data_IF_095673184129
#
_entry.id   IF_095673184129
#
_cell.length_a   1.000
_cell.length_b   1.000
_cell.length_c   1.000
_cell.angle_alpha   90.00
_cell.angle_beta   90.00
_cell.angle_gamma   90.00
#
_symmetry.space_group_name_H-M   'P 1'
#
loop_
_entity.id
_entity.type
_entity.pdbx_description
1 polymer ?
#
# COMPACT_ATOMS: atom_id res chain seq x y z
N UNK A 1 9.24 -2.96 -6.54
CA UNK A 1 8.31 -4.60 -6.10
C UNK A 1 7.54 -4.21 -5.19
N UNK A 2 8.18 -4.11 -3.92
CA UNK A 2 7.08 -4.30 -2.57
C UNK A 2 6.20 -3.19 -3.13
N UNK A 3 5.70 -2.43 -3.84
CA UNK A 3 4.60 -1.58 -3.67
C UNK A 3 3.59 -2.37 -4.78
N UNK A 4 3.94 -3.11 -5.66
CA UNK A 4 2.70 -3.69 -6.28
C UNK A 4 1.96 -5.04 -5.61
N UNK A 5 2.69 -5.61 -4.93
CA UNK A 5 2.20 -6.85 -4.28
C UNK A 5 1.24 -6.43 -3.54
N UNK A 6 1.16 -5.12 -2.38
CA UNK A 6 0.47 -4.65 -1.13
C UNK A 6 -1.16 -4.65 -2.31
N UNK A 7 -0.78 -3.84 -3.71
CA UNK A 7 -2.10 -3.35 -4.46
C UNK A 7 -2.74 -4.24 -5.14
N UNK A 8 -2.35 -5.39 -5.79
CA UNK A 8 -2.96 -6.58 -6.38
C UNK A 8 -3.67 -7.22 -5.05
N UNK A 9 -2.96 -7.32 -4.18
CA UNK A 9 -4.33 -8.32 -2.83
C UNK A 9 -5.11 -7.46 -2.64
N UNK A 10 -4.62 -6.20 -2.58
CA UNK A 10 -6.18 -5.53 -2.28
C UNK A 10 -7.23 -5.72 -3.45
N UNK A 11 -6.98 -5.43 -4.69
CA UNK A 11 -7.67 -5.54 -6.26
C UNK A 11 -8.20 -6.95 -6.06
N UNK A 12 -7.39 -7.76 -5.53
CA UNK A 12 -8.11 -9.23 -5.57
C UNK A 12 -9.29 -9.42 -5.22
N UNK A 13 -8.84 -8.82 -3.49
CA UNK A 13 -9.90 -9.25 -2.38
C UNK A 13 -11.03 -8.46 -2.67
N UNK A 14 -11.21 -6.87 -3.11
CA UNK A 14 -12.06 -5.97 -3.99
C UNK A 14 -13.59 -6.99 -4.78
N UNK A 15 -12.44 -7.54 -6.08
CA UNK A 15 -12.91 -8.24 -6.72
C UNK A 15 -13.57 -9.23 -6.78
N UNK A 16 -13.54 -9.71 -5.49
CA UNK A 16 -13.93 -11.49 -4.85
C UNK A 16 -15.11 -10.52 -3.85
N UNK A 17 -15.26 -9.48 -3.45
CA UNK A 17 -16.05 -8.95 -2.59
C UNK A 17 -17.35 -8.55 -3.24
N UNK A 18 -17.49 -8.11 -4.61
CA UNK A 18 -17.75 -7.60 -5.43
C UNK A 18 -19.05 -8.19 -6.40
N UNK A 19 -18.97 -9.91 -6.45
CA UNK A 19 -19.37 -10.95 -7.18
C UNK A 19 -20.68 -11.16 -5.91
N UNK A 20 -21.99 -11.54 -6.62
CA UNK A 20 -22.49 -12.32 -5.83
C UNK A 20 -22.50 -13.00 -4.79
N UNK A 21 -21.75 -14.12 -5.29
CA UNK A 21 -21.62 -15.24 -4.98
C UNK A 21 -20.46 -15.29 -4.11
N UNK A 22 -20.01 -14.53 -2.69
CA UNK A 22 -18.68 -14.45 -1.76
C UNK A 22 -18.24 -16.15 -1.32
N UNK A 23 -16.77 -16.23 -1.88
CA UNK A 23 -16.27 -17.32 -1.06
C UNK A 23 -15.12 -16.28 -0.33
N UNK A 24 -15.74 -16.71 1.11
CA UNK A 24 -15.37 -16.16 2.45
C UNK A 24 -14.00 -16.58 2.46
N UNK A 25 -13.70 -18.17 2.19
CA UNK A 25 -12.26 -18.95 2.28
C UNK A 25 -11.38 -18.49 1.64
N UNK A 26 -11.77 -18.21 0.41
CA UNK A 26 -10.68 -17.44 -0.69
C UNK A 26 -10.29 -16.01 -0.22
N UNK A 27 -11.74 -15.31 0.13
CA UNK A 27 -10.80 -13.90 1.13
C UNK A 27 -10.24 -13.88 2.42
N UNK A 28 -10.42 -15.03 2.94
CA UNK A 28 -9.54 -14.84 4.31
C UNK A 28 -8.31 -15.07 3.77
N UNK A 29 -7.82 -15.92 2.88
CA UNK A 29 -6.77 -16.22 1.58
C UNK A 29 -6.07 -14.70 1.77
N UNK A 30 -7.05 -14.17 0.78
CA UNK A 30 -6.19 -12.55 0.38
C UNK A 30 -6.06 -11.85 1.61
N UNK A 31 -6.67 -11.88 2.88
CA UNK A 31 -6.79 -10.81 4.09
C UNK A 31 -5.76 -10.91 4.70
N UNK A 32 -5.19 -12.50 5.24
CA UNK A 32 -4.19 -13.30 5.74
C UNK A 32 -2.85 -12.72 4.70
N UNK A 33 -2.93 -12.66 3.57
CA UNK A 33 -1.39 -12.54 2.79
C UNK A 33 -1.12 -11.11 2.53
N UNK A 34 -2.34 -9.93 2.55
CA UNK A 34 -2.55 -8.50 2.86
C UNK A 34 -1.90 -7.86 4.08
N UNK A 35 -2.72 -8.86 5.15
CA UNK A 35 -1.89 -8.42 6.31
C UNK A 35 -0.23 -8.81 6.45
N UNK A 36 0.17 -10.06 6.05
CA UNK A 36 1.47 -10.10 5.86
C UNK A 36 2.31 -9.14 5.16
N UNK A 37 1.93 -8.51 3.83
CA UNK A 37 2.37 -7.74 2.93
C UNK A 37 2.44 -6.15 3.55
N UNK A 38 1.28 -6.08 4.36
CA UNK A 38 1.35 -4.93 5.33
C UNK A 38 1.96 -5.00 6.22
N UNK A 39 2.69 -6.09 6.86
CA UNK A 39 3.23 -6.07 8.21
C UNK A 39 4.34 -6.09 7.76
N UNK A 40 5.30 -6.29 6.86
CA UNK A 40 6.60 -5.83 6.18
C UNK A 40 6.62 -4.64 5.69
N UNK A 41 6.25 -4.02 5.27
CA UNK A 41 6.16 -2.61 4.79
C UNK A 41 6.25 -1.77 6.04
N UNK A 42 5.72 -1.94 7.10
CA UNK A 42 5.44 -1.02 8.77
C UNK A 42 4.53 -0.40 8.38
N UNK A 43 2.94 -0.63 7.23
CA UNK A 43 1.90 -0.25 7.16
C UNK A 43 0.80 -0.71 8.41
N UNK A 44 1.15 -0.40 9.66
CA UNK A 44 0.04 -0.87 10.78
C UNK A 44 -1.15 -0.93 10.98
N UNK A 45 -1.66 0.39 10.25
CA UNK A 45 -3.52 0.51 10.16
C UNK A 45 -4.07 -0.20 8.85
N UNK A 46 -3.49 -0.28 7.46
CA UNK A 46 -3.88 -1.51 6.80
C UNK A 46 -3.45 -3.05 7.58
N UNK A 47 -2.83 -3.25 8.19
CA UNK A 47 -2.23 -4.21 8.79
C UNK A 47 -3.89 -4.83 10.21
N UNK A 48 -4.33 -3.49 11.07
CA UNK A 48 -5.29 -3.63 11.84
C UNK A 48 -6.87 -3.64 11.55
N UNK A 49 -6.77 -2.58 10.56
CA UNK A 49 -8.42 -3.29 9.61
C UNK A 49 -8.40 -4.63 9.01
N UNK A 50 -6.96 -4.99 8.40
CA UNK A 50 -7.07 -6.29 8.03
C UNK A 50 -7.38 -7.78 8.84
N UNK A 51 -7.00 -7.47 10.35
CA UNK A 51 -7.23 -7.97 11.40
C UNK A 51 -9.01 -7.90 11.53
N UNK A 52 -9.16 -6.86 11.67
CA UNK A 52 -10.63 -6.88 11.67
C UNK A 52 -11.83 -7.30 10.60
N UNK A 53 -11.17 -7.46 9.47
CA UNK A 53 -11.63 -8.06 8.43
C UNK A 53 -11.79 -9.27 8.11
N UNK A 54 -10.89 -10.02 8.78
CA UNK A 54 -10.95 -11.23 8.98
C UNK A 54 -12.13 -12.08 10.28
N UNK A 55 -12.30 -11.05 11.16
CA UNK A 55 -13.79 -11.52 12.21
C UNK A 55 -14.47 -10.98 11.01
N UNK A 56 -14.70 -10.66 10.46
CA UNK A 56 -15.95 -11.07 9.67
C UNK A 56 -15.85 -11.09 8.55
N UNK A 57 -15.15 -12.14 8.21
CA UNK A 57 -15.16 -13.03 7.03
C UNK A 57 -15.87 -14.88 7.72
N UNK A 58 -14.81 -14.93 9.62
CA UNK A 58 -15.07 -16.34 9.87
C UNK A 58 -16.78 -16.12 9.98
N UNK A 59 -17.31 -14.97 10.52
CA UNK A 59 -18.70 -14.53 10.42
C UNK A 59 -19.43 -14.91 9.82
N UNK A 60 -19.37 -15.33 8.21
CA UNK A 60 -19.71 -14.71 7.06
C UNK A 60 -20.54 -13.82 6.69
N UNK A 61 -20.19 -12.69 7.40
CA UNK A 61 -20.92 -10.81 7.35
C UNK A 61 -20.29 -10.41 5.97
N UNK A 62 -21.43 -10.30 4.91
CA UNK A 62 -20.83 -9.60 4.01
C UNK A 62 -21.11 -8.30 4.33
N UNK A 63 -22.10 -7.69 5.04
CA UNK A 63 -21.75 -6.46 5.16
C UNK A 63 -20.53 -5.94 5.83
N UNK A 64 -20.42 -6.67 6.93
CA UNK A 64 -18.98 -6.57 7.64
C UNK A 64 -17.81 -6.29 6.89
N UNK A 65 -17.88 -7.41 5.86
CA UNK A 65 -16.71 -7.68 4.83
C UNK A 65 -16.75 -6.20 4.10
N UNK A 66 -17.77 -5.96 3.54
CA UNK A 66 -18.12 -4.86 2.72
C UNK A 66 -17.76 -3.42 3.50
N UNK A 67 -17.64 -3.34 4.48
CA UNK A 67 -17.66 -1.73 5.29
C UNK A 67 -16.21 -2.13 5.90
N UNK A 68 -15.57 -2.88 6.09
CA UNK A 68 -14.18 -3.24 6.27
C UNK A 68 -13.25 -2.78 4.78
N UNK A 69 -13.83 -3.60 4.04
CA UNK A 69 -13.21 -3.80 2.73
C UNK A 69 -12.97 -1.79 2.36
N UNK A 70 -13.98 -0.94 2.83
CA UNK A 70 -13.56 0.36 2.15
C UNK A 70 -13.09 0.96 3.48
N UNK A 71 -12.60 0.61 4.58
CA UNK A 71 -11.60 0.98 5.40
C UNK A 71 -10.33 0.46 5.12
N UNK A 72 -10.11 -0.37 4.52
CA UNK A 72 -8.76 -1.19 4.12
C UNK A 72 -9.05 -0.09 2.96
N UNK A 73 -9.28 -0.35 1.78
CA UNK A 73 -8.58 1.01 0.86
C UNK A 73 -8.76 2.17 1.39
N UNK A 74 -9.08 2.62 2.45
CA UNK A 74 -9.24 4.34 2.59
C UNK A 74 -7.12 4.22 3.23
N UNK A 75 -7.11 3.36 4.27
CA UNK A 75 -5.91 3.21 4.46
C UNK A 75 -4.77 3.20 4.04
N UNK A 76 -5.09 2.33 2.70
CA UNK A 76 -4.19 1.81 1.69
C UNK A 76 -3.60 2.77 0.68
N UNK A 77 -5.05 3.86 0.29
CA UNK A 77 -4.55 4.59 -0.47
C UNK A 77 -3.93 6.20 -0.09
N UNK A 78 -3.98 6.76 1.43
CA UNK A 78 -3.75 7.58 2.49
C UNK A 78 -2.27 6.99 2.91
N UNK A 79 -1.77 5.27 3.05
CA UNK A 79 -0.43 5.16 3.30
C UNK A 79 0.45 5.21 1.52
N UNK A 80 -0.34 4.82 0.81
CA UNK A 80 0.30 5.40 -0.67
C UNK A 80 0.42 6.05 -1.37
N UNK A 81 -0.68 7.54 -0.93
CA UNK A 81 0.15 8.89 -1.08
C UNK A 81 0.87 9.38 -0.66
N UNK A 82 1.38 9.14 0.59
CA UNK A 82 2.33 9.46 1.55
C UNK A 82 3.98 8.75 1.51
N UNK A 83 3.39 7.82 0.60
CA UNK A 83 5.10 7.19 0.21
C UNK A 83 5.18 7.44 -1.21
N UNK A 84 4.27 7.94 -2.11
CA UNK A 84 4.66 8.69 -3.26
C UNK A 84 4.83 10.27 -2.79
N UNK A 85 4.54 10.89 -2.27
CA UNK A 85 4.97 12.34 -1.95
C UNK A 85 6.65 12.34 -0.84
N UNK A 86 7.06 10.97 -0.62
CA UNK A 86 8.29 10.66 0.21
C UNK A 86 9.32 10.33 -0.68
N UNK A 87 8.80 9.81 -2.18
CA UNK A 87 9.46 8.90 -3.08
C UNK A 87 10.16 10.40 -4.28
N UNK A 88 9.05 11.33 -4.45
CA UNK A 88 8.89 12.62 -4.93
C UNK A 88 9.90 13.31 -4.39
N UNK A 89 9.97 13.65 -3.40
CA UNK A 89 10.81 14.52 -2.61
C UNK A 89 12.27 14.26 -2.53
N UNK A 90 12.45 12.68 -2.39
CA UNK A 90 13.95 12.41 -2.58
C UNK A 90 14.38 12.01 -3.90
N UNK A 91 13.57 11.79 -5.05
CA UNK A 91 14.14 12.02 -6.53
C UNK A 91 14.39 13.27 -6.54
N UNK A 92 13.72 14.38 -6.14
CA UNK A 92 14.02 15.67 -6.55
C UNK A 92 15.38 16.22 -6.02
N UNK A 93 15.57 15.66 -4.71
CA UNK A 93 16.87 15.88 -4.12
C UNK A 93 18.03 15.39 -4.42
N UNK A 94 17.92 14.03 -5.27
CA UNK A 94 18.84 13.40 -6.15
C UNK A 94 19.39 13.93 -7.32
N UNK A 95 18.14 14.77 -8.04
CA UNK A 95 18.61 16.04 -9.16
C UNK A 95 19.47 16.46 -8.66
N UNK A 96 19.40 17.12 -7.48
CA UNK A 96 20.05 19.08 -7.07
C UNK A 96 20.93 18.33 -6.64
N UNK A 97 21.76 17.22 -6.50
CA UNK A 97 22.90 16.80 -5.81
C UNK A 97 23.90 16.37 -7.08
N UNK A 98 23.06 16.42 -8.25
CA UNK A 98 24.03 16.40 -9.65
C UNK A 98 24.04 17.83 -10.11
N UNK A 99 23.26 18.88 -9.75
CA UNK A 99 23.38 19.97 -10.69
C UNK A 99 24.43 20.66 -9.38
N UNK A 100 24.96 20.57 -8.33
CA UNK A 100 25.47 21.32 -7.12
C UNK A 100 26.94 20.74 -8.08
N UNK A 101 27.05 19.22 -8.04
CA UNK A 101 28.77 18.78 -8.87
C UNK A 101 29.44 19.73 -10.06
N UNK A 102 28.22 19.65 -10.86
CA UNK A 102 28.19 20.43 -11.69
C UNK A 102 28.99 21.94 -11.78
N UNK A 103 28.15 22.32 -10.77
CA UNK A 103 28.52 24.19 -10.38
C UNK A 103 29.97 24.30 -9.80
N UNK A 104 30.81 23.28 -9.10
CA UNK A 104 31.88 23.45 -7.87
C UNK A 104 32.80 22.90 -9.29
N UNK A 105 32.97 22.52 -11.03
CA UNK A 105 33.64 22.08 -11.76
C UNK A 105 34.59 23.16 -12.44
N UNK A 106 33.81 24.21 -12.47
CA UNK A 106 33.39 25.29 -13.26
C UNK A 106 34.50 26.27 -12.61
N UNK A 107 34.67 26.30 -11.59
CA UNK A 107 35.34 27.39 -10.60
C UNK A 107 36.75 27.16 -10.21
N UNK A 108 37.20 26.14 -10.65
CA UNK A 108 38.81 25.65 -10.88
C UNK A 108 39.62 25.62 -12.55
N UNK A 109 39.14 26.02 -12.94
CA UNK A 109 39.51 26.23 -14.65
C UNK A 109 39.73 27.48 -15.35
N UNK A 110 39.94 29.07 -14.13
CA UNK A 110 40.24 29.92 -14.51
C UNK A 110 41.42 30.47 -13.84
N UNK A 111 42.55 30.34 -14.37
CA UNK A 111 44.20 30.72 -14.39
C UNK A 111 44.43 31.01 -15.31
#
# INVERSE_FOLDING_TARGET
>A
MAAAALTNQLNALVNNMEKPNVDFDRVDSYVHQLKGSSASVGAQKVKNTCIQFREFCQQRSRDGCLKTLDLVRTEFYDLRSKFQAMLQIMNRKAESTEKKKNCDAEAEGAS
#
